data_IF_584631561462
#
_entry.id   IF_584631561462
#
_cell.length_a   1.000
_cell.length_b   1.000
_cell.length_c   1.000
_cell.angle_alpha   90.00
_cell.angle_beta   90.00
_cell.angle_gamma   90.00
#
_symmetry.space_group_name_H-M   'P 1'
#
loop_
_entity.id
_entity.type
_entity.pdbx_description
1 polymer ?
#
# COMPACT_ATOMS: atom_id res chain seq x y z
N UNK A 1 -10.48 7.00 -19.87
CA UNK A 1 -10.45 6.15 -18.70
C UNK A 1 -11.29 6.56 -17.46
N UNK A 2 -11.60 4.58 -17.02
CA UNK A 2 -12.59 5.41 -16.17
C UNK A 2 -11.64 5.73 -14.36
N UNK A 3 -12.63 6.27 -13.70
CA UNK A 3 -12.26 7.29 -12.09
C UNK A 3 -11.44 6.09 -11.95
N UNK A 4 -11.70 5.01 -11.49
CA UNK A 4 -11.25 4.04 -10.65
C UNK A 4 -9.61 3.72 -11.21
N UNK A 5 -9.40 3.24 -12.78
CA UNK A 5 -8.35 3.25 -13.18
C UNK A 5 -7.56 3.92 -12.85
N UNK A 6 -7.26 5.54 -12.69
CA UNK A 6 -7.05 6.47 -12.61
C UNK A 6 -6.28 6.72 -11.34
N UNK A 7 -7.70 6.64 -9.88
CA UNK A 7 -7.25 5.84 -8.57
C UNK A 7 -5.83 5.01 -8.09
N UNK A 8 -6.23 3.51 -9.07
CA UNK A 8 -5.24 2.44 -9.14
C UNK A 8 -3.74 2.96 -9.76
N UNK A 9 -3.69 3.56 -11.06
CA UNK A 9 -2.32 4.15 -11.24
C UNK A 9 -2.15 5.34 -10.22
N UNK A 10 -2.96 5.84 -9.65
CA UNK A 10 -1.83 7.03 -8.33
C UNK A 10 -1.51 6.05 -7.26
N UNK A 11 -2.11 5.15 -6.35
CA UNK A 11 -1.80 4.26 -5.73
C UNK A 11 -0.69 3.60 -6.08
N UNK A 12 -0.69 2.87 -7.56
CA UNK A 12 0.78 1.96 -7.80
C UNK A 12 2.18 3.44 -8.08
N UNK A 13 1.69 4.52 -8.58
CA UNK A 13 2.83 5.35 -8.42
C UNK A 13 3.20 5.70 -6.77
N UNK A 14 2.54 5.80 -5.99
CA UNK A 14 2.94 6.11 -4.48
C UNK A 14 3.72 4.98 -4.44
N UNK A 15 3.25 3.44 -4.81
CA UNK A 15 4.44 2.77 -4.14
C UNK A 15 5.70 2.38 -4.55
N UNK A 16 5.58 2.89 -5.87
CA UNK A 16 6.58 3.17 -6.66
C UNK A 16 7.89 4.26 -6.16
N UNK A 17 7.09 5.51 -5.89
CA UNK A 17 7.99 6.40 -5.01
C UNK A 17 8.43 6.10 -3.41
N UNK A 18 7.66 5.17 -2.77
CA UNK A 18 8.24 4.45 -1.31
C UNK A 18 9.25 3.29 -1.70
N UNK A 19 9.07 2.94 -2.93
CA UNK A 19 9.86 1.74 -3.02
C UNK A 19 11.55 2.48 -3.76
N UNK A 20 11.06 3.31 -4.43
CA UNK A 20 12.54 4.08 -4.96
C UNK A 20 13.39 4.74 -4.09
N UNK A 21 12.41 5.38 -3.26
CA UNK A 21 12.67 6.05 -1.85
C UNK A 21 13.34 5.27 -0.82
N UNK A 22 12.89 4.41 -0.66
CA UNK A 22 12.72 3.41 0.52
C UNK A 22 12.63 3.71 1.78
N UNK A 23 11.04 4.92 1.53
CA UNK A 23 10.47 5.33 3.15
C UNK A 23 9.42 4.90 2.53
N UNK A 24 8.27 4.43 3.66
CA UNK A 24 8.88 3.35 4.39
C UNK A 24 9.51 2.25 3.99
N UNK A 25 10.84 1.78 4.68
CA UNK A 25 11.42 0.61 4.48
C UNK A 25 10.16 -0.55 4.50
N UNK A 26 9.68 -0.56 5.23
CA UNK A 26 8.67 -1.78 5.17
C UNK A 26 7.75 -1.78 3.98
N UNK A 27 7.62 -0.71 3.16
CA UNK A 27 7.30 -0.92 1.64
C UNK A 27 8.17 -2.46 0.99
N UNK A 28 9.40 -2.08 1.11
CA UNK A 28 10.53 -2.89 0.57
C UNK A 28 10.22 -4.37 1.04
N UNK A 29 10.26 -4.33 2.25
CA UNK A 29 10.39 -5.48 3.08
C UNK A 29 9.24 -6.40 3.12
N UNK A 30 8.46 -5.77 2.98
CA UNK A 30 6.27 -6.82 2.65
C UNK A 30 6.91 -6.81 1.00
N UNK A 31 7.18 -6.09 -0.04
CA UNK A 31 7.15 -6.77 -1.33
C UNK A 31 8.29 -8.05 -1.62
N UNK A 32 9.08 -7.92 -0.77
CA UNK A 32 10.35 -9.21 -0.79
C UNK A 32 10.01 -10.20 -0.27
N UNK A 33 9.22 -10.09 1.08
CA UNK A 33 7.74 -11.09 1.83
C UNK A 33 6.79 -11.64 0.40
N UNK A 34 5.75 -10.70 0.40
CA UNK A 34 4.85 -11.44 -1.02
C UNK A 34 5.59 -12.26 -1.69
N UNK A 35 6.68 -12.04 -2.50
CA UNK A 35 7.50 -12.54 -3.57
C UNK A 35 8.17 -13.83 -2.99
N UNK A 36 8.40 -14.00 -2.40
CA UNK A 36 9.01 -15.02 -1.20
C UNK A 36 7.33 -16.26 -1.14
N UNK A 37 6.79 -15.56 -1.08
CA UNK A 37 5.10 -16.21 -0.25
C UNK A 37 4.68 -16.47 -1.79
N UNK A 38 5.27 -16.18 -3.09
CA UNK A 38 4.43 -16.71 -4.40
C UNK A 38 4.46 -15.86 -5.40
N UNK A 39 3.85 -14.30 -4.76
CA UNK A 39 3.06 -13.57 -5.43
C UNK A 39 4.11 -12.69 -6.38
N UNK A 40 3.32 -12.83 -7.76
CA UNK A 40 4.26 -12.01 -8.97
C UNK A 40 4.60 -10.85 -8.17
N UNK A 41 5.36 -9.58 -8.65
CA UNK A 41 5.94 -8.59 -8.32
C UNK A 41 4.94 -7.58 -8.50
N UNK A 42 3.92 -7.50 -10.16
CA UNK A 42 2.31 -7.15 -10.09
C UNK A 42 1.67 -6.90 -8.95
N UNK A 43 1.20 -7.96 -8.36
CA UNK A 43 0.42 -8.86 -7.39
C UNK A 43 0.59 -8.42 -6.44
N UNK A 44 2.03 -8.40 -5.64
CA UNK A 44 2.81 -7.41 -4.75
C UNK A 44 2.42 -6.31 -4.55
N UNK A 45 2.51 -5.59 -5.87
CA UNK A 45 2.24 -4.34 -5.55
C UNK A 45 0.91 -3.76 -5.55
N UNK A 46 0.12 -4.49 -6.14
CA UNK A 46 -1.22 -4.20 -6.46
C UNK A 46 -1.61 -4.87 -4.62
N UNK A 47 -1.28 -5.23 -4.18
CA UNK A 47 -1.89 -5.79 -2.27
C UNK A 47 -1.19 -5.05 -1.76
N UNK A 48 0.48 -4.43 -2.01
CA UNK A 48 1.10 -2.90 -1.08
C UNK A 48 -0.37 -1.83 -0.98
N UNK A 49 -0.60 -1.79 -3.09
CA UNK A 49 -1.65 -0.32 -3.36
C UNK A 49 -3.03 -0.28 -2.39
N UNK A 50 -2.79 -1.55 -2.24
CA UNK A 50 -4.51 -1.35 -0.88
C UNK A 50 -4.12 -0.76 0.41
N UNK A 51 -2.93 -0.99 0.75
CA UNK A 51 -2.44 -0.19 1.92
C UNK A 51 -2.54 1.51 1.61
N UNK A 52 -1.96 1.53 0.47
CA UNK A 52 -2.16 3.22 0.36
C UNK A 52 -3.40 3.48 0.00
N UNK A 53 -4.47 2.67 -0.46
CA UNK A 53 -5.82 3.65 -0.62
C UNK A 53 -6.38 3.24 0.85
N UNK A 54 -6.38 2.61 1.52
CA UNK A 54 -6.72 2.62 2.92
C UNK A 54 -6.67 3.63 3.72
N UNK A 55 -4.90 4.01 4.26
CA UNK A 55 -4.56 4.87 4.86
C UNK A 55 -5.36 6.56 4.14
N UNK A 56 -5.04 6.09 2.54
CA UNK A 56 -6.04 7.74 1.91
C UNK A 56 -7.49 7.99 2.65
N UNK A 57 -7.89 6.97 2.44
CA UNK A 57 -9.39 6.95 2.89
C UNK A 57 -9.71 7.55 4.04
N UNK A 58 -9.01 6.76 5.15
CA UNK A 58 -8.86 7.52 6.69
C UNK A 58 -8.48 9.00 6.37
N UNK A 59 -7.29 9.24 6.17
CA UNK A 59 -7.02 10.89 5.91
C UNK A 59 -8.04 11.76 4.90
N UNK A 60 -8.86 11.12 4.39
CA UNK A 60 -9.53 11.73 3.71
C UNK A 60 -11.14 11.80 4.00
N UNK A 61 -11.28 10.45 4.40
CA UNK A 61 -13.12 10.91 5.40
C UNK A 61 -13.08 11.13 6.73
N UNK A 62 -11.69 10.76 7.36
CA UNK A 62 -12.17 10.88 8.81
C UNK A 62 -11.00 12.14 9.69
N UNK A 63 -10.76 12.89 8.62
CA UNK A 63 -9.62 14.24 8.62
C UNK A 63 -8.99 13.91 9.08
N UNK A 64 -8.12 12.55 9.42
CA UNK A 64 -7.33 12.10 10.23
C UNK A 64 -5.75 12.18 9.15
N UNK A 65 -4.62 12.59 10.43
CA UNK A 65 -3.14 12.80 9.44
C UNK A 65 -2.73 11.46 9.44
N UNK A 66 -1.91 11.39 8.16
CA UNK A 66 -1.07 9.91 7.49
C UNK A 66 -0.37 9.45 9.11
N UNK A 67 -0.90 7.85 9.46
CA UNK A 67 -0.46 7.38 10.27
C UNK A 67 0.46 6.33 9.43
N UNK A 68 1.83 6.09 10.15
CA UNK A 68 2.25 5.42 9.35
C UNK A 68 2.96 4.47 10.05
N UNK A 69 2.18 4.20 11.71
CA UNK A 69 2.29 2.67 12.33
C UNK A 69 0.94 2.11 12.05
N UNK A 70 0.45 2.75 11.70
CA UNK A 70 -0.80 2.46 10.99
C UNK A 70 -0.67 1.20 9.64
N UNK A 71 -0.04 2.25 8.86
CA UNK A 71 0.23 1.98 7.44
C UNK A 71 1.03 0.82 7.56
N UNK A 72 2.07 0.31 8.56
CA UNK A 72 2.78 -0.35 8.84
C UNK A 72 2.46 -1.56 9.23
N UNK A 73 1.74 -1.54 9.96
CA UNK A 73 0.77 -2.36 10.56
C UNK A 73 0.11 -3.27 9.25
N UNK A 74 -0.85 -2.40 8.57
CA UNK A 74 -1.40 -2.79 7.36
C UNK A 74 -0.29 -3.85 6.29
N UNK A 75 0.47 -3.21 5.99
CA UNK A 75 2.12 -3.78 5.44
C UNK A 75 2.66 -5.35 6.10
N UNK A 76 2.11 -5.39 6.83
CA UNK A 76 2.93 -6.18 7.76
C UNK A 76 1.66 -7.34 7.94
N UNK A 77 0.64 -7.18 7.65
CA UNK A 77 -0.62 -8.01 7.69
C UNK A 77 -0.92 -8.71 6.53
N UNK A 78 -0.70 -8.02 5.06
CA UNK A 78 -0.55 -8.36 3.80
C UNK A 78 -0.38 -10.08 3.65
N UNK A 79 -1.02 -10.98 3.00
CA UNK A 79 -1.96 -10.39 1.92
C UNK A 79 -3.63 -10.48 2.80
N UNK A 80 -3.35 -10.73 3.79
CA UNK A 80 -4.84 -9.96 4.55
C UNK A 80 -5.24 -8.36 4.00
N UNK A 81 -6.57 -8.41 4.22
CA UNK A 81 -7.35 -7.50 3.13
C UNK A 81 -6.94 -6.21 4.60
N UNK A 82 -6.09 -4.75 4.06
CA UNK A 82 -5.75 -3.97 4.75
C UNK A 82 -7.17 -3.38 5.78
N UNK A 83 -7.39 -3.46 6.90
CA UNK A 83 -8.07 -2.19 7.89
C UNK A 83 -7.98 -1.20 8.04
N UNK A 84 -9.06 -0.59 7.83
CA UNK A 84 -10.06 1.22 7.66
C UNK A 84 -9.82 1.20 9.17
N UNK A 85 -8.90 1.88 10.05
CA UNK A 85 -9.44 1.90 11.24
C UNK A 85 -9.05 3.15 11.64
#
# INVERSE_FOLDING_TARGET
>A
MQPNEILKKQFLEIVDNQLERNDPPETRQTLGRLKKDGYSDTDARMLIAQCVAAELFNVMNENEPYDKERYVKNLNNLPDFPSEQ
#
